data_IF_351519011990
#
_entry.id   IF_351519011990
#
_cell.length_a   1.000
_cell.length_b   1.000
_cell.length_c   1.000
_cell.angle_alpha   90.00
_cell.angle_beta   90.00
_cell.angle_gamma   90.00
#
_symmetry.space_group_name_H-M   'P 1'
#
loop_
_entity.id
_entity.type
_entity.pdbx_description
1 polymer ?
#
# COMPACT_ATOMS: atom_id res chain seq x y z
N UNK A 1 -5.23 14.07 11.17
CA UNK A 1 -5.87 12.77 10.72
C UNK A 1 -6.65 12.05 12.04
N UNK A 2 -7.80 11.83 11.86
CA UNK A 2 -8.60 11.02 12.93
C UNK A 2 -8.23 9.54 13.32
N UNK A 3 -8.32 9.21 14.65
CA UNK A 3 -7.86 7.99 14.84
C UNK A 3 -8.28 7.17 13.95
N UNK A 4 -9.06 6.91 14.21
CA UNK A 4 -10.08 5.57 12.64
C UNK A 4 -9.04 5.55 11.50
N UNK A 5 -8.83 6.41 11.15
CA UNK A 5 -8.24 6.78 9.49
C UNK A 5 -6.63 6.38 9.88
N UNK A 6 -5.74 7.00 10.69
CA UNK A 6 -4.89 6.22 11.37
C UNK A 6 -4.51 5.03 11.50
N UNK A 7 -5.67 4.29 12.36
CA UNK A 7 -5.78 3.14 12.48
C UNK A 7 -5.81 2.22 11.65
N UNK A 8 -6.51 2.78 9.92
CA UNK A 8 -6.52 1.94 8.55
C UNK A 8 -5.66 2.09 8.14
N UNK A 9 -5.08 3.23 8.25
CA UNK A 9 -3.13 3.25 7.31
C UNK A 9 -2.46 2.64 8.13
N UNK A 10 -2.49 1.79 9.43
CA UNK A 10 -1.19 0.90 10.15
C UNK A 10 -1.58 -0.14 9.47
N UNK A 11 -2.81 -0.76 8.92
CA UNK A 11 -4.00 -1.97 8.42
C UNK A 11 -3.36 -2.08 7.06
N UNK A 12 -3.13 -0.93 6.61
CA UNK A 12 -1.93 -0.84 4.93
C UNK A 12 -0.76 -1.21 5.21
N UNK A 13 -0.30 -0.77 5.87
CA UNK A 13 1.42 -1.45 5.94
C UNK A 13 1.13 -2.76 6.77
N UNK A 14 0.33 -3.04 7.58
CA UNK A 14 0.45 -4.60 8.12
C UNK A 14 0.17 -5.18 6.46
N UNK A 15 -0.40 -5.02 5.49
CA UNK A 15 -0.67 -5.47 4.55
C UNK A 15 0.15 -5.90 3.75
N UNK A 16 0.91 -4.61 3.67
CA UNK A 16 2.10 -4.24 2.34
C UNK A 16 3.15 -5.34 3.25
N UNK A 17 3.54 -5.56 4.17
CA UNK A 17 4.27 -6.29 4.65
C UNK A 17 4.10 -7.81 4.73
N UNK A 18 2.85 -7.84 4.59
CA UNK A 18 2.15 -9.79 4.80
C UNK A 18 2.21 -9.97 3.20
N UNK A 19 1.31 -9.23 2.23
CA UNK A 19 1.69 -9.18 0.75
C UNK A 19 3.39 -9.68 0.42
N UNK A 20 4.45 -8.85 1.22
CA UNK A 20 5.63 -8.83 0.84
C UNK A 20 6.14 -10.15 1.20
N UNK A 21 6.07 -11.27 1.98
CA UNK A 21 6.06 -12.41 2.37
C UNK A 21 5.48 -12.97 1.52
N UNK A 22 4.26 -13.05 1.19
CA UNK A 22 3.45 -14.51 -0.16
C UNK A 22 3.47 -13.98 -0.99
N UNK A 23 3.34 -13.28 -1.98
CA UNK A 23 3.39 -13.09 -3.30
C UNK A 23 5.11 -13.01 -3.75
N UNK A 24 5.56 -12.94 -4.96
CA UNK A 24 6.51 -12.20 -5.91
C UNK A 24 6.60 -11.32 -6.15
N UNK A 25 5.74 -9.94 -5.23
CA UNK A 25 6.32 -8.78 -5.04
C UNK A 25 7.11 -8.17 -3.85
N UNK A 26 7.55 -7.15 -4.09
CA UNK A 26 8.14 -7.01 -2.76
C UNK A 26 7.31 -5.44 -2.68
N UNK A 27 6.32 -5.14 -1.32
CA UNK A 27 5.47 -3.87 -1.42
C UNK A 27 5.68 -3.10 -0.28
N UNK A 28 6.25 -1.94 -0.94
CA UNK A 28 6.15 -0.79 -0.30
C UNK A 28 5.29 0.26 0.15
N UNK A 29 5.07 1.04 1.23
CA UNK A 29 3.98 1.80 1.42
C UNK A 29 4.74 3.13 1.93
N UNK A 30 4.84 4.17 1.35
CA UNK A 30 5.78 5.34 1.73
C UNK A 30 4.53 6.38 2.11
N UNK A 31 4.64 6.82 3.69
CA UNK A 31 3.63 7.94 4.32
C UNK A 31 4.17 9.33 4.57
N UNK A 32 4.13 10.54 3.63
CA UNK A 32 4.59 11.83 3.70
C UNK A 32 3.41 12.37 4.87
N UNK A 33 3.61 12.35 6.12
CA UNK A 33 2.75 13.09 6.92
C UNK A 33 2.89 14.86 6.93
N UNK A 34 3.82 15.27 6.12
CA UNK A 34 3.60 16.59 6.44
C UNK A 34 2.29 17.27 5.08
N UNK A 35 1.65 15.90 4.20
CA UNK A 35 0.96 16.65 3.23
C UNK A 35 -0.16 15.83 3.48
N UNK A 36 -0.10 14.59 4.56
CA UNK A 36 -1.33 13.59 4.64
C UNK A 36 -1.42 12.81 3.37
N UNK A 37 -0.14 12.46 2.52
CA UNK A 37 -0.26 11.44 1.51
C UNK A 37 0.76 10.30 1.87
N UNK A 38 0.17 9.10 0.96
CA UNK A 38 0.78 8.08 0.84
C UNK A 38 0.75 7.21 -0.50
N UNK A 39 2.16 7.10 -1.00
CA UNK A 39 2.29 5.96 -2.32
C UNK A 39 2.35 4.50 -1.97
N UNK A 40 2.23 3.55 -2.87
CA UNK A 40 2.38 2.10 -2.79
C UNK A 40 2.65 1.69 -4.11
N UNK A 41 4.22 0.72 -3.82
CA UNK A 41 4.96 0.75 -4.75
C UNK A 41 5.16 -1.29 -4.37
N UNK A 42 4.89 -1.69 -5.85
CA UNK A 42 5.22 -3.17 -5.67
C UNK A 42 6.26 -3.24 -6.92
N UNK A 43 7.35 -4.37 -6.38
CA UNK A 43 8.38 -4.32 -7.09
C UNK A 43 8.59 -6.17 -7.09
N UNK A 44 8.79 -6.42 -8.44
CA UNK A 44 8.69 -7.38 -8.88
C UNK A 44 9.80 -8.39 -8.32
N UNK A 45 10.55 -9.13 -7.53
CA UNK A 45 11.22 -10.28 -7.04
C UNK A 45 12.41 -10.40 -7.89
N UNK A 46 11.63 -10.99 -9.04
CA UNK A 46 12.82 -11.87 -10.22
C UNK A 46 13.14 -10.25 -11.29
N UNK A 47 12.37 -9.85 -11.44
CA UNK A 47 12.70 -8.56 -12.27
C UNK A 47 13.35 -7.40 -11.99
N UNK A 48 13.11 -7.32 -10.61
CA UNK A 48 13.21 -5.78 -10.45
C UNK A 48 11.99 -4.99 -10.87
N UNK A 49 11.32 -5.24 -11.38
CA UNK A 49 10.29 -4.05 -12.76
C UNK A 49 9.30 -3.78 -11.05
N UNK A 50 9.29 -2.27 -11.03
CA UNK A 50 8.58 -1.12 -10.18
C UNK A 50 7.41 -1.17 -10.96
N UNK A 51 6.06 -1.91 -10.24
CA UNK A 51 4.74 -1.34 -10.35
C UNK A 51 3.81 -0.52 -9.53
N UNK A 52 4.10 0.72 -10.26
CA UNK A 52 2.78 1.63 -9.16
C UNK A 52 1.15 1.27 -8.44
N UNK A 53 1.39 1.18 -7.70
CA UNK A 53 -0.45 0.28 -6.84
C UNK A 53 -0.85 1.90 -6.87
N UNK A 54 -0.36 2.73 -6.28
CA UNK A 54 -0.92 4.23 -5.86
C UNK A 54 0.10 5.06 -5.57
N UNK A 55 -0.07 6.49 -6.15
CA UNK A 55 1.06 7.34 -6.18
C UNK A 55 0.38 8.47 -5.45
N UNK A 56 0.52 9.32 -4.45
CA UNK A 56 0.73 10.63 -3.49
C UNK A 56 -0.80 10.95 -3.14
N UNK A 57 -1.63 9.47 -3.12
CA UNK A 57 -2.98 9.31 -2.70
C UNK A 57 -2.67 10.51 -1.43
N UNK A 58 -4.65 10.58 -1.24
CA UNK A 58 -4.79 11.48 0.17
C UNK A 58 -5.32 10.69 1.53
N UNK A 59 -4.75 10.72 2.36
CA UNK A 59 -5.40 9.67 3.37
C UNK A 59 -6.94 9.63 3.77
N UNK A 60 -7.38 8.97 3.24
CA UNK A 60 -8.67 9.24 3.25
C UNK A 60 -9.37 7.77 3.54
N UNK A 61 -10.64 7.23 3.95
CA UNK A 61 -11.13 5.95 3.78
C UNK A 61 -11.34 5.09 2.36
N UNK A 62 -11.56 6.34 1.43
CA UNK A 62 -11.97 5.63 -0.10
C UNK A 62 -10.88 5.55 -0.51
N UNK A 63 -9.83 6.03 -0.09
CA UNK A 63 -8.01 5.55 -0.54
C UNK A 63 -7.67 4.46 -0.35
N UNK A 64 -7.58 4.77 1.05
CA UNK A 64 -6.98 3.43 1.54
C UNK A 64 -7.71 2.32 1.28
N UNK A 65 -9.27 2.08 1.18
CA UNK A 65 -10.11 0.76 0.69
C UNK A 65 -9.50 0.29 -0.41
N UNK A 66 -9.58 1.49 -1.55
CA UNK A 66 -9.26 0.89 -2.64
C UNK A 66 -7.50 0.91 -3.19
N UNK A 67 -6.67 0.96 -2.61
CA UNK A 67 -5.58 0.63 -2.25
C UNK A 67 -4.82 -0.73 -1.80
N UNK A 68 -6.10 -1.11 -0.56
CA UNK A 68 -6.02 -2.53 -0.02
C UNK A 68 -6.50 -3.55 -1.07
N UNK A 69 -7.61 -3.48 -1.54
CA UNK A 69 -8.23 -4.03 -2.67
C UNK A 69 -7.20 -4.09 -3.77
N UNK A 70 -6.74 -3.15 -4.41
CA UNK A 70 -5.83 -3.77 -5.34
C UNK A 70 -4.17 -4.58 -4.78
N UNK A 71 -3.89 -4.34 -3.72
CA UNK A 71 -3.18 -5.52 -3.44
C UNK A 71 -3.16 -6.86 -3.12
N UNK A 72 -4.61 -6.94 -2.19
CA UNK A 72 -5.27 -7.97 -2.34
C UNK A 72 -5.13 -8.81 -3.75
N UNK A 73 -5.83 -7.79 -4.53
CA UNK A 73 -5.63 -8.98 -6.15
C UNK A 73 -4.30 -9.31 -6.81
N UNK A 74 -3.19 -8.78 -6.41
CA UNK A 74 -2.11 -8.83 -6.61
C UNK A 74 -1.72 -10.11 -5.73
N UNK A 75 -2.45 -10.29 -4.78
CA UNK A 75 -1.51 -11.51 -3.73
C UNK A 75 -2.43 -13.05 -4.53
N UNK A 76 -3.60 -12.59 -5.16
CA UNK A 76 -4.02 -13.69 -5.88
C UNK A 76 -3.63 -14.23 -6.81
N UNK A 77 -3.16 -13.52 -7.82
CA UNK A 77 -2.27 -13.98 -9.15
C UNK A 77 -1.15 -14.18 -8.89
#
# INVERSE_FOLDING_TARGET
MSKSIKKLLFKLFDLCIEASKTCNYFINCDYTASCDRYSVFAYDKETDEQIPITISEEVSFKNIKRTKRKILKMMEE
#
